data_IF_587252326229
#
_entry.id   IF_587252326229
#
_cell.length_a   1.000
_cell.length_b   1.000
_cell.length_c   1.000
_cell.angle_alpha   90.00
_cell.angle_beta   90.00
_cell.angle_gamma   90.00
#
_symmetry.space_group_name_H-M   'P 1'
#
loop_
_entity.id
_entity.type
_entity.pdbx_description
1 polymer ?
#
# COMPACT_ATOMS: atom_id res chain seq x y z
N UNK A 1 13.90 -11.12 -58.94
CA UNK A 1 15.53 -11.94 -59.09
C UNK A 1 16.36 -11.61 -58.33
N UNK A 2 15.70 -11.92 -57.08
CA UNK A 2 17.00 -11.50 -55.62
C UNK A 2 17.95 -12.55 -55.01
N UNK A 3 19.50 -11.76 -55.08
CA UNK A 3 21.01 -12.75 -55.35
C UNK A 3 20.82 -13.75 -53.93
N UNK A 4 19.67 -14.23 -53.23
CA UNK A 4 20.06 -15.70 -52.58
C UNK A 4 20.62 -16.64 -52.76
N UNK A 5 20.63 -17.92 -53.79
CA UNK A 5 21.45 -18.97 -54.05
C UNK A 5 22.33 -18.96 -53.90
N UNK A 6 23.62 -17.44 -53.90
CA UNK A 6 24.77 -17.27 -53.88
C UNK A 6 25.47 -17.37 -52.54
N UNK A 7 24.62 -16.49 -51.57
CA UNK A 7 25.21 -16.48 -50.13
C UNK A 7 25.55 -18.14 -49.31
N UNK A 8 23.86 -18.93 -49.62
CA UNK A 8 24.01 -19.83 -49.01
C UNK A 8 24.62 -21.17 -49.60
N UNK A 9 25.12 -20.27 -50.80
CA UNK A 9 26.17 -22.06 -51.00
C UNK A 9 27.68 -21.65 -51.22
N UNK A 10 28.49 -20.11 -50.18
CA UNK A 10 28.90 -19.93 -50.07
C UNK A 10 29.40 -19.68 -48.18
N UNK A 11 28.31 -19.83 -47.31
CA UNK A 11 28.01 -20.28 -46.37
C UNK A 11 28.78 -21.82 -46.24
N UNK A 12 27.86 -22.69 -46.87
CA UNK A 12 27.78 -24.20 -47.13
C UNK A 12 29.32 -24.76 -47.33
N UNK A 13 29.96 -23.99 -48.09
CA UNK A 13 30.81 -24.11 -48.40
C UNK A 13 32.55 -23.56 -47.35
N UNK A 14 32.11 -22.86 -46.42
CA UNK A 14 32.92 -22.53 -45.22
C UNK A 14 32.67 -23.55 -43.90
N UNK A 15 31.75 -24.63 -43.77
CA UNK A 15 31.41 -25.54 -43.26
C UNK A 15 30.63 -24.85 -42.26
N UNK A 16 30.09 -23.81 -42.09
CA UNK A 16 28.79 -22.86 -40.88
C UNK A 16 27.58 -23.93 -41.07
N UNK A 17 26.95 -24.26 -39.93
CA UNK A 17 26.05 -25.39 -40.01
C UNK A 17 24.91 -24.26 -39.90
N UNK A 18 24.07 -24.30 -40.99
CA UNK A 18 22.63 -23.49 -40.53
C UNK A 18 21.74 -24.10 -39.85
N UNK A 19 21.77 -23.95 -38.35
CA UNK A 19 20.70 -23.66 -37.39
C UNK A 19 19.34 -22.70 -37.52
N UNK A 20 18.78 -23.59 -37.46
CA UNK A 20 17.06 -22.76 -38.03
C UNK A 20 16.79 -22.35 -36.17
N UNK A 21 17.00 -20.70 -35.97
CA UNK A 21 16.74 -20.30 -34.68
C UNK A 21 15.45 -20.59 -34.54
N UNK A 22 15.09 -21.32 -33.65
CA UNK A 22 14.04 -21.02 -32.88
C UNK A 22 13.37 -20.17 -32.36
N UNK A 23 12.16 -18.83 -32.39
CA UNK A 23 11.90 -18.02 -31.89
C UNK A 23 12.08 -18.21 -30.42
N UNK A 24 12.04 -17.33 -29.55
CA UNK A 24 12.25 -17.27 -27.80
C UNK A 24 11.20 -17.58 -27.14
N UNK A 25 10.80 -18.48 -26.18
CA UNK A 25 10.32 -18.99 -25.12
C UNK A 25 8.64 -17.69 -24.95
N UNK A 26 9.71 -16.04 -24.84
CA UNK A 26 8.89 -14.81 -24.45
C UNK A 26 8.12 -14.60 -25.00
N UNK A 27 7.12 -14.82 -26.12
CA UNK A 27 5.91 -14.24 -26.64
C UNK A 27 4.46 -14.39 -26.17
N UNK A 28 4.55 -14.85 -25.07
CA UNK A 28 3.22 -15.33 -24.03
C UNK A 28 3.22 -14.75 -22.92
N UNK A 29 2.50 -14.30 -22.75
CA UNK A 29 2.10 -13.66 -21.29
C UNK A 29 2.36 -14.97 -19.97
N UNK A 30 2.35 -14.99 -19.22
CA UNK A 30 2.25 -15.83 -18.08
C UNK A 30 1.00 -16.14 -17.79
N UNK A 31 0.48 -17.36 -17.46
CA UNK A 31 -1.29 -17.53 -17.11
C UNK A 31 -1.55 -16.95 -15.56
N UNK A 32 -0.56 -16.48 -15.26
CA UNK A 32 -0.78 -16.30 -13.96
C UNK A 32 -0.42 -14.37 -13.82
N UNK A 33 -0.33 -13.86 -15.35
CA UNK A 33 -0.26 -12.44 -15.28
C UNK A 33 -1.49 -12.19 -16.05
N UNK A 34 -2.32 -13.14 -17.03
CA UNK A 34 -3.59 -12.71 -17.61
C UNK A 34 -5.11 -13.01 -16.64
N UNK A 35 -4.60 -13.80 -15.44
CA UNK A 35 -5.44 -13.89 -14.28
C UNK A 35 -5.25 -12.59 -13.76
N UNK A 36 -4.28 -12.13 -13.33
CA UNK A 36 -4.54 -10.86 -12.69
C UNK A 36 -4.94 -9.59 -12.29
N UNK A 37 -6.12 -9.28 -13.84
CA UNK A 37 -7.56 -8.71 -13.94
C UNK A 37 -8.87 -9.32 -13.51
N UNK A 38 -8.77 -10.32 -13.08
CA UNK A 38 -10.26 -11.08 -13.03
C UNK A 38 -10.45 -10.98 -11.41
N UNK A 39 -11.90 -10.69 -11.26
CA UNK A 39 -11.81 -10.28 -9.77
C UNK A 39 -13.19 -11.64 -9.34
N UNK A 40 -13.72 -12.62 -10.39
CA UNK A 40 -14.18 -13.69 -10.07
C UNK A 40 -13.92 -14.96 -10.73
N UNK A 41 -13.99 -15.84 -10.08
CA UNK A 41 -14.03 -17.07 -10.96
C UNK A 41 -15.19 -17.40 -12.38
N UNK A 42 -16.09 -16.87 -11.97
CA UNK A 42 -17.34 -17.07 -12.94
C UNK A 42 -16.93 -15.96 -14.09
N UNK A 43 -16.22 -15.46 -13.90
CA UNK A 43 -15.66 -14.53 -15.16
C UNK A 43 -14.49 -15.19 -16.48
N UNK A 44 -14.01 -16.29 -15.76
CA UNK A 44 -12.95 -17.39 -16.61
C UNK A 44 -14.31 -18.57 -16.65
N UNK A 45 -14.37 -18.44 -18.24
CA UNK A 45 -15.50 -18.89 -19.33
C UNK A 45 -15.05 -20.11 -19.81
N UNK A 46 -13.42 -19.94 -19.89
CA UNK A 46 -12.90 -21.22 -20.82
C UNK A 46 -11.58 -21.43 -19.38
N UNK A 47 -11.86 -22.80 -19.12
CA UNK A 47 -10.91 -23.33 -17.69
C UNK A 47 -9.74 -23.84 -18.02
N UNK A 48 -9.38 -23.95 -19.32
CA UNK A 48 -7.57 -24.33 -19.39
C UNK A 48 -7.03 -23.18 -21.12
N UNK A 49 -5.97 -22.61 -19.97
CA UNK A 49 -4.92 -21.85 -21.06
C UNK A 49 -3.96 -22.87 -21.89
N UNK A 50 -4.29 -22.98 -22.92
CA UNK A 50 -3.44 -24.70 -23.68
C UNK A 50 -2.44 -23.69 -24.56
N UNK A 51 -1.29 -23.79 -24.44
CA UNK A 51 0.02 -23.59 -25.24
C UNK A 51 0.43 -24.74 -26.18
N UNK A 52 0.82 -24.46 -27.30
CA UNK A 52 1.70 -26.06 -28.05
C UNK A 52 2.73 -25.14 -29.42
N UNK A 53 3.59 -25.93 -29.13
CA UNK A 53 3.98 -26.03 -31.08
C UNK A 53 3.86 -26.93 -32.07
N UNK A 54 3.60 -26.40 -33.29
CA UNK A 54 3.47 -27.82 -34.40
C UNK A 54 4.93 -27.51 -34.89
N UNK A 55 5.66 -28.27 -35.55
CA UNK A 55 6.93 -28.64 -35.95
C UNK A 55 6.75 -28.93 -37.39
N UNK A 56 7.25 -28.83 -38.57
CA UNK A 56 7.18 -28.86 -39.97
C UNK A 56 6.16 -28.98 -40.47
N UNK A 57 5.27 -27.90 -40.06
CA UNK A 57 3.84 -27.90 -40.77
C UNK A 57 4.29 -26.73 -41.81
N UNK A 58 2.97 -27.33 -42.70
CA UNK A 58 2.80 -26.17 -43.99
C UNK A 58 1.52 -25.42 -44.01
N UNK A 59 0.59 -25.48 -43.12
CA UNK A 59 -0.39 -25.06 -42.29
C UNK A 59 -0.23 -23.61 -42.30
N UNK A 60 -1.05 -22.73 -42.83
CA UNK A 60 -1.09 -21.31 -43.37
C UNK A 60 -1.46 -20.95 -41.60
N UNK A 61 -1.23 -19.60 -41.21
CA UNK A 61 -1.25 -19.10 -39.76
C UNK A 61 -3.03 -18.93 -40.09
N UNK A 62 -4.10 -18.73 -41.11
CA UNK A 62 -5.31 -18.18 -40.95
C UNK A 62 -6.08 -19.56 -41.67
N UNK A 63 -5.54 -20.26 -42.13
CA UNK A 63 -5.88 -22.13 -42.10
C UNK A 63 -6.57 -22.76 -40.53
N UNK A 64 -5.24 -22.36 -40.12
CA UNK A 64 -4.93 -22.80 -38.53
C UNK A 64 -6.17 -22.29 -37.96
N UNK A 65 -6.16 -21.05 -37.56
CA UNK A 65 -6.50 -20.34 -36.81
C UNK A 65 -8.41 -20.09 -37.35
N UNK A 66 -8.80 -20.63 -38.57
CA UNK A 66 -10.16 -21.12 -39.17
C UNK A 66 -10.89 -22.37 -38.35
N UNK A 67 -9.68 -22.83 -38.29
CA UNK A 67 -10.32 -24.43 -37.38
C UNK A 67 -10.48 -24.41 -36.29
N UNK A 68 -9.14 -23.71 -35.18
CA UNK A 68 -9.77 -23.14 -33.66
C UNK A 68 -10.46 -22.47 -33.02
N UNK A 69 -11.23 -21.47 -34.05
CA UNK A 69 -11.14 -19.89 -33.28
C UNK A 69 -12.98 -20.24 -33.10
N UNK A 70 -13.54 -21.39 -33.11
CA UNK A 70 -14.62 -21.59 -32.70
C UNK A 70 -14.41 -22.55 -31.58
N UNK A 71 -13.15 -22.99 -30.79
CA UNK A 71 -13.35 -23.57 -29.73
C UNK A 71 -12.52 -23.15 -28.63
N UNK A 72 -12.61 -21.73 -28.59
CA UNK A 72 -12.01 -20.81 -27.45
C UNK A 72 -11.92 -19.71 -27.59
N UNK A 73 -11.51 -18.61 -26.80
CA UNK A 73 -10.99 -17.61 -26.71
C UNK A 73 -9.99 -17.17 -26.90
N UNK A 74 -8.90 -15.21 -26.44
CA UNK A 74 -8.13 -15.09 -26.56
C UNK A 74 -6.77 -15.85 -27.06
N UNK A 75 -7.35 -16.11 -28.64
CA UNK A 75 -6.47 -17.16 -29.33
C UNK A 75 -5.37 -16.39 -29.86
N UNK A 76 -3.98 -16.82 -29.49
CA UNK A 76 -2.60 -16.03 -30.41
C UNK A 76 -2.16 -17.19 -31.20
N UNK A 77 -1.48 -17.43 -32.05
CA UNK A 77 -1.03 -17.99 -33.04
C UNK A 77 -0.21 -17.16 -33.60
N UNK A 78 0.99 -17.47 -33.89
CA UNK A 78 2.21 -17.51 -34.46
C UNK A 78 2.94 -18.12 -35.50
N UNK A 79 3.00 -17.78 -36.73
CA UNK A 79 4.01 -19.16 -37.99
C UNK A 79 5.35 -18.46 -37.85
N UNK A 80 6.03 -19.35 -37.97
CA UNK A 80 7.52 -18.62 -38.74
C UNK A 80 8.50 -19.96 -39.04
N UNK A 81 8.49 -19.66 -40.59
CA UNK A 81 8.97 -21.15 -41.66
C UNK A 81 8.04 -22.28 -41.44
N UNK A 82 8.74 -23.22 -41.16
CA UNK A 82 8.07 -24.56 -40.53
C UNK A 82 7.69 -24.95 -39.32
N UNK A 83 7.77 -23.65 -38.26
CA UNK A 83 7.11 -23.94 -36.65
C UNK A 83 5.44 -23.05 -36.83
N UNK A 84 4.58 -23.76 -36.25
CA UNK A 84 3.27 -22.63 -35.73
C UNK A 84 3.04 -23.20 -33.90
N UNK A 85 3.19 -21.77 -33.37
CA UNK A 85 3.18 -21.34 -32.02
C UNK A 85 1.89 -20.99 -31.61
N UNK A 86 1.17 -21.61 -31.12
CA UNK A 86 -0.46 -21.20 -30.29
C UNK A 86 -0.53 -21.55 -29.25
N UNK A 87 -1.62 -20.09 -28.67
CA UNK A 87 -2.32 -20.31 -27.30
C UNK A 87 -3.59 -20.09 -27.36
N UNK A 88 -4.59 -20.59 -26.56
CA UNK A 88 -5.68 -20.50 -26.62
C UNK A 88 -6.49 -21.07 -25.37
N UNK A 89 -7.69 -20.23 -24.95
CA UNK A 89 -8.04 -20.74 -23.53
C UNK A 89 -9.62 -21.60 -24.28
N UNK A 90 -9.20 -22.28 -23.82
CA UNK A 90 -10.44 -23.59 -24.06
C UNK A 90 -11.16 -24.15 -23.01
N UNK A 91 -12.45 -24.82 -23.31
CA UNK A 91 -12.38 -25.96 -22.25
C UNK A 91 -12.21 -27.58 -22.88
N UNK A 92 -11.58 -28.01 -23.77
CA UNK A 92 -11.51 -28.93 -24.19
C UNK A 92 -9.98 -28.84 -24.93
N UNK A 93 -8.73 -28.76 -24.22
CA UNK A 93 -7.31 -28.64 -24.42
C UNK A 93 -7.45 -30.03 -25.80
N UNK A 94 -7.46 -31.51 -25.60
CA UNK A 94 -7.20 -32.72 -26.07
C UNK A 94 -7.81 -32.53 -27.34
N UNK A 95 -9.10 -32.02 -27.83
CA UNK A 95 -9.83 -31.86 -29.15
C UNK A 95 -8.77 -30.76 -29.81
N UNK A 96 -8.21 -29.39 -29.38
CA UNK A 96 -7.10 -28.56 -29.86
C UNK A 96 -6.17 -29.07 -29.99
N UNK A 97 -5.11 -29.87 -29.45
CA UNK A 97 -3.92 -30.85 -29.66
C UNK A 97 -4.35 -31.33 -30.99
N UNK A 98 -5.51 -32.66 -30.83
CA UNK A 98 -5.88 -33.16 -31.84
C UNK A 98 -5.68 -32.56 -33.17
N UNK A 99 -6.56 -31.52 -33.03
CA UNK A 99 -6.80 -30.88 -34.49
C UNK A 99 -5.33 -30.45 -34.85
N UNK A 100 -4.18 -29.91 -34.28
CA UNK A 100 -3.02 -29.47 -34.29
C UNK A 100 -2.09 -30.58 -34.58
N UNK A 101 -2.09 -31.97 -34.19
CA UNK A 101 -1.14 -33.16 -34.43
C UNK A 101 -1.62 -33.97 -35.93
N UNK A 102 -2.27 -32.98 -36.40
CA UNK A 102 -2.42 -33.41 -38.26
C UNK A 102 -2.06 -32.73 -39.02
N UNK A 103 -1.17 -31.20 -38.28
CA UNK A 103 -1.17 -30.72 -39.74
C UNK A 103 1.00 -30.18 -39.51
N UNK A 104 1.55 -31.31 -38.17
CA UNK A 104 2.90 -31.88 -37.96
C UNK A 104 2.71 -32.41 -36.82
N UNK A 105 4.22 -32.55 -36.08
CA UNK A 105 4.92 -32.59 -34.96
C UNK A 105 4.45 -31.73 -33.45
N UNK A 106 3.77 -32.34 -32.28
CA UNK A 106 3.64 -31.22 -31.33
C UNK A 106 4.74 -31.20 -30.62
N UNK A 107 4.95 -30.55 -29.95
CA UNK A 107 6.19 -30.35 -29.25
C UNK A 107 5.55 -28.71 -28.04
N UNK A 108 6.68 -28.60 -26.68
CA UNK A 108 6.40 -27.80 -26.05
C UNK A 108 4.77 -27.81 -25.77
N UNK A 109 4.34 -28.57 -25.33
CA UNK A 109 2.71 -28.50 -25.46
C UNK A 109 2.15 -28.05 -23.17
N UNK A 110 2.02 -26.58 -23.04
CA UNK A 110 1.41 -26.59 -21.28
C UNK A 110 0.12 -26.60 -21.66
N UNK A 111 -0.42 -26.84 -20.91
CA UNK A 111 -1.76 -27.17 -20.43
C UNK A 111 -1.91 -26.21 -18.79
N UNK A 112 -2.86 -25.46 -18.79
CA UNK A 112 -3.03 -25.01 -17.36
C UNK A 112 -4.35 -24.45 -16.99
N UNK A 113 -4.83 -24.89 -15.55
CA UNK A 113 -6.50 -24.65 -15.07
C UNK A 113 -6.33 -23.45 -14.40
N UNK A 114 -6.59 -22.36 -15.17
CA UNK A 114 -6.84 -20.95 -15.06
C UNK A 114 -8.00 -20.90 -13.59
N UNK A 115 -9.24 -21.86 -13.56
CA UNK A 115 -9.72 -21.90 -12.05
C UNK A 115 -9.11 -22.29 -11.11
N UNK A 116 -8.08 -23.02 -11.42
CA UNK A 116 -7.58 -23.96 -10.37
C UNK A 116 -6.05 -22.94 -9.90
N UNK A 117 -5.55 -22.28 -10.61
CA UNK A 117 -4.93 -21.08 -9.92
C UNK A 117 -5.15 -20.17 -9.42
N UNK A 118 -6.28 -19.69 -10.08
CA UNK A 118 -7.09 -18.42 -9.26
C UNK A 118 -7.74 -18.47 -7.97
N UNK A 119 -7.77 -19.91 -7.49
CA UNK A 119 -8.32 -20.42 -6.72
C UNK A 119 -7.09 -20.92 -5.24
N UNK A 120 -5.99 -21.47 -6.16
CA UNK A 120 -5.06 -21.36 -5.26
C UNK A 120 -4.38 -20.11 -4.72
N UNK A 121 -3.78 -18.90 -5.44
CA UNK A 121 -3.88 -17.56 -5.57
C UNK A 121 -4.66 -16.77 -4.39
N UNK A 122 -6.43 -17.01 -4.49
CA UNK A 122 -7.25 -16.48 -3.25
C UNK A 122 -7.23 -17.59 -2.24
N UNK A 123 -6.77 -19.06 -2.25
CA UNK A 123 -6.21 -19.57 -0.59
C UNK A 123 -5.05 -19.02 0.04
N UNK A 124 -4.33 -18.63 -1.17
CA UNK A 124 -3.35 -18.11 -0.03
C UNK A 124 -3.65 -16.63 0.11
N UNK A 125 -4.28 -15.98 -0.42
CA UNK A 125 -4.64 -14.56 0.25
C UNK A 125 -5.62 -15.01 1.44
N UNK A 126 -6.27 -15.71 1.31
CA UNK A 126 -7.20 -16.64 2.68
C UNK A 126 -6.50 -17.49 3.35
N UNK A 127 -5.31 -17.70 3.81
CA UNK A 127 -4.66 -18.69 4.69
C UNK A 127 -3.69 -17.48 5.71
N UNK A 128 -3.69 -16.35 5.48
CA UNK A 128 -3.16 -15.10 6.42
C UNK A 128 -4.46 -14.23 6.85
N UNK A 129 -5.05 -15.43 7.48
CA UNK A 129 -6.70 -14.33 8.00
C UNK A 129 -5.92 -13.51 9.35
N UNK A 130 -5.22 -12.79 9.24
CA UNK A 130 -5.40 -11.81 10.24
C UNK A 130 -6.13 -11.83 11.68
N UNK A 131 -6.24 -11.70 12.95
CA UNK A 131 -7.40 -11.41 13.78
C UNK A 131 -7.24 -9.76 13.74
N UNK A 132 -6.56 -8.96 13.71
CA UNK A 132 -6.91 -7.34 14.17
C UNK A 132 -6.35 -7.26 12.42
N UNK A 133 -6.59 -5.80 11.73
CA UNK A 133 -5.97 -4.75 10.79
C UNK A 133 -5.92 -3.59 11.48
N UNK A 134 -4.79 -2.97 11.34
CA UNK A 134 -4.84 -1.25 12.01
C UNK A 134 -4.87 -0.52 10.72
N UNK A 135 -6.09 0.43 10.22
CA UNK A 135 -5.90 1.59 9.76
C UNK A 135 -5.64 2.89 10.81
N UNK A 136 -4.53 3.58 10.12
CA UNK A 136 -4.19 4.99 10.54
C UNK A 136 -4.37 6.12 9.43
N UNK A 137 -4.79 7.05 10.06
CA UNK A 137 -4.65 8.60 8.74
C UNK A 137 -3.51 9.63 9.77
N UNK A 138 -2.95 10.02 8.84
CA UNK A 138 -2.41 11.25 8.68
C UNK A 138 -0.94 11.51 7.76
N UNK A 139 0.02 12.61 8.44
CA UNK A 139 0.69 13.38 7.01
C UNK A 139 1.74 13.22 7.45
N UNK A 140 3.01 13.09 6.17
CA UNK A 140 4.52 12.83 6.51
C UNK A 140 5.06 11.30 6.46
N UNK A 141 6.11 11.42 5.71
CA UNK A 141 6.78 9.90 5.61
C UNK A 141 7.18 9.43 5.99
N UNK A 142 7.68 10.18 7.77
CA UNK A 142 7.98 9.65 8.63
C UNK A 142 7.40 9.23 9.87
N UNK A 143 6.29 9.91 9.96
CA UNK A 143 4.76 9.51 10.29
C UNK A 143 4.24 8.22 9.69
N UNK A 144 4.16 8.03 8.40
CA UNK A 144 3.74 6.72 7.66
C UNK A 144 4.73 5.40 7.81
N UNK A 145 5.91 5.58 7.76
CA UNK A 145 6.60 4.63 7.89
C UNK A 145 7.09 3.99 9.72
N UNK A 146 6.39 5.02 10.45
CA UNK A 146 6.15 4.98 12.35
C UNK A 146 5.03 3.90 12.42
N UNK A 147 4.07 4.26 11.97
CA UNK A 147 2.77 3.38 12.06
C UNK A 147 2.67 2.03 11.18
N UNK A 148 3.50 2.31 9.82
CA UNK A 148 4.13 1.02 9.53
C UNK A 148 4.59 0.30 10.49
N UNK A 149 5.90 0.52 10.97
CA UNK A 149 7.07 -0.47 11.63
C UNK A 149 5.91 -0.78 13.39
N UNK A 150 4.93 0.06 13.45
CA UNK A 150 4.06 -0.73 14.49
C UNK A 150 2.86 -1.36 13.93
N UNK A 151 3.49 -2.00 12.57
CA UNK A 151 2.35 -2.71 11.71
C UNK A 151 0.72 -2.76 11.61
N UNK A 152 0.87 -1.10 11.04
CA UNK A 152 -0.83 -0.68 10.37
C UNK A 152 -0.94 -1.24 9.55
N UNK A 153 -1.65 -2.01 8.86
CA UNK A 153 -1.98 -2.68 7.35
C UNK A 153 -1.98 -1.28 6.65
N UNK A 154 -2.92 -0.36 6.64
CA UNK A 154 -3.35 0.51 5.83
C UNK A 154 -3.01 2.34 6.55
N UNK A 155 -2.44 2.77 5.95
CA UNK A 155 -2.09 4.08 6.03
C UNK A 155 -2.78 5.07 5.01
N UNK A 156 -3.77 6.33 5.62
CA UNK A 156 -4.39 6.88 4.51
C UNK A 156 -3.44 8.30 4.86
N UNK A 157 -2.74 9.16 3.92
CA UNK A 157 -2.21 10.36 3.58
C UNK A 157 -3.46 10.89 3.35
N UNK A 158 -4.17 11.61 3.97
CA UNK A 158 -5.78 12.29 3.91
C UNK A 158 -5.06 13.61 2.83
N UNK A 159 -5.81 13.03 1.67
CA UNK A 159 -5.54 13.86 0.46
C UNK A 159 -5.90 15.63 0.04
N UNK A 160 -6.09 16.42 -0.93
CA UNK A 160 -5.86 17.65 -1.24
C UNK A 160 -6.45 18.07 -0.21
N UNK A 161 -7.52 18.07 1.05
CA UNK A 161 -7.93 18.52 2.00
C UNK A 161 -7.35 18.47 3.34
N UNK A 162 -6.34 16.86 3.19
CA UNK A 162 -5.62 16.85 4.54
C UNK A 162 -6.47 16.06 5.14
N UNK A 163 -7.82 15.93 5.39
CA UNK A 163 -8.58 14.79 5.69
C UNK A 163 -9.35 14.23 4.73
N UNK A 164 -9.65 12.74 4.81
CA UNK A 164 -10.57 12.15 3.90
C UNK A 164 -11.32 11.65 4.03
N UNK A 165 -12.33 11.27 3.14
CA UNK A 165 -13.99 11.51 2.95
C UNK A 165 -14.01 9.98 3.60
N UNK A 166 -15.54 9.66 3.73
CA UNK A 166 -16.23 8.40 4.52
C UNK A 166 -15.87 7.58 3.42
N UNK A 167 -15.55 7.90 2.36
CA UNK A 167 -15.51 6.81 1.16
C UNK A 167 -14.03 6.29 0.86
N UNK A 168 -13.43 7.02 0.95
CA UNK A 168 -11.88 6.89 1.18
C UNK A 168 -11.38 5.87 2.86
N UNK A 169 -12.03 6.00 3.64
CA UNK A 169 -11.88 5.30 4.61
C UNK A 169 -12.76 3.58 4.44
N UNK A 170 -13.48 4.10 3.90
CA UNK A 170 -14.18 2.31 3.58
C UNK A 170 -13.41 1.82 2.35
N UNK A 171 -12.77 2.11 1.51
CA UNK A 171 -11.97 1.75 0.17
C UNK A 171 -10.47 1.23 0.99
N UNK A 172 -10.38 1.93 2.16
CA UNK A 172 -8.92 1.33 2.84
C UNK A 172 -9.53 0.43 3.50
N UNK A 173 -10.78 0.57 4.20
CA UNK A 173 -11.45 -0.76 5.24
C UNK A 173 -11.85 -2.27 4.23
N UNK A 174 -11.77 -1.95 2.92
CA UNK A 174 -12.07 -3.22 1.95
C UNK A 174 -10.52 -3.64 1.19
N UNK A 175 -9.17 -2.92 1.79
CA UNK A 175 -7.98 -3.33 1.67
C UNK A 175 -7.43 -4.15 2.22
N UNK A 176 -7.73 -4.18 3.66
CA UNK A 176 -7.22 -4.85 4.87
C UNK A 176 -8.03 -6.23 5.25
N UNK A 177 -7.28 -7.25 5.41
CA UNK A 177 -7.60 -8.88 5.67
C UNK A 177 -8.18 -9.01 7.46
N UNK A 178 -8.21 -8.17 8.25
CA UNK A 178 -8.36 -8.98 9.28
C UNK A 178 -9.90 -8.62 9.85
N UNK A 179 -9.96 -10.08 10.95
CA UNK A 179 -11.32 -9.72 11.01
C UNK A 179 -12.11 -8.81 11.78
N UNK A 180 -11.37 -8.35 12.93
CA UNK A 180 -11.49 -6.78 13.42
C UNK A 180 -10.56 -5.97 13.07
N UNK A 181 -10.85 -4.68 12.66
CA UNK A 181 -10.54 -3.60 12.01
C UNK A 181 -10.29 -2.25 13.03
N UNK A 182 -9.40 -1.75 13.51
CA UNK A 182 -9.38 -0.93 14.09
C UNK A 182 -8.71 0.50 13.49
N UNK A 183 -9.66 1.42 13.36
CA UNK A 183 -9.02 2.86 12.92
C UNK A 183 -8.77 3.68 13.90
N UNK A 184 -7.84 4.17 13.59
CA UNK A 184 -6.68 5.64 13.74
C UNK A 184 -6.90 7.22 13.43
N UNK A 185 -8.15 7.74 13.66
CA UNK A 185 -7.82 8.88 12.83
C UNK A 185 -6.88 10.27 12.85
N UNK A 186 -6.42 9.87 13.75
CA UNK A 186 -5.34 11.06 14.65
C UNK A 186 -5.35 12.25 14.55
N UNK A 187 -6.94 12.66 13.96
CA UNK A 187 -7.56 14.51 13.75
C UNK A 187 -8.74 13.80 14.32
N UNK A 188 -9.06 15.34 15.24
CA UNK A 188 -10.71 15.12 15.44
C UNK A 188 -11.64 15.53 14.66
N UNK A 189 -11.14 16.19 13.43
CA UNK A 189 -12.02 16.28 12.30
C UNK A 189 -12.31 14.97 11.16
N UNK A 190 -11.74 13.64 11.82
CA UNK A 190 -11.62 12.39 11.38
C UNK A 190 -12.47 11.55 11.89
N UNK A 191 -12.53 12.01 12.81
CA UNK A 191 -13.30 10.93 13.80
C UNK A 191 -14.85 10.85 13.31
N UNK A 192 -15.63 12.03 13.27
CA UNK A 192 -17.13 11.45 12.71
C UNK A 192 -16.57 10.79 11.07
N UNK A 193 -16.13 11.02 9.96
CA UNK A 193 -16.24 10.21 9.04
C UNK A 193 -15.65 8.82 9.47
N UNK A 194 -14.62 8.37 9.91
CA UNK A 194 -14.54 7.07 10.27
C UNK A 194 -15.33 6.67 11.13
N UNK A 195 -16.15 7.11 12.03
CA UNK A 195 -17.47 6.45 12.76
C UNK A 195 -18.75 6.37 11.76
N UNK A 196 -18.75 6.89 10.88
CA UNK A 196 -19.47 7.12 9.46
C UNK A 196 -19.20 6.05 8.84
N UNK A 197 -18.03 5.63 8.27
CA UNK A 197 -17.54 4.50 7.86
C UNK A 197 -17.83 3.45 8.55
N UNK A 198 -17.58 3.56 9.51
CA UNK A 198 -18.06 1.99 10.35
C UNK A 198 -19.42 1.73 10.47
N UNK A 199 -20.55 2.27 10.26
CA UNK A 199 -21.88 2.29 10.14
C UNK A 199 -22.03 1.71 9.35
N UNK A 200 -21.38 2.13 8.11
CA UNK A 200 -22.29 1.97 6.42
C UNK A 200 -21.26 0.52 6.03
N UNK A 201 -20.09 -0.05 6.83
CA UNK A 201 -19.19 -1.13 6.75
C UNK A 201 -19.88 -2.92 7.35
N UNK A 202 -19.75 -3.44 6.84
CA UNK A 202 -20.48 -4.77 7.09
C UNK A 202 -19.17 -5.65 7.88
N UNK A 203 -18.00 -5.20 8.01
CA UNK A 203 -17.28 -5.26 8.75
C UNK A 203 -17.10 -5.54 10.86
N UNK A 204 -16.44 -5.74 10.65
CA UNK A 204 -16.08 -5.12 12.77
C UNK A 204 -15.33 -4.53 12.77
N UNK A 205 -15.77 -3.25 13.05
CA UNK A 205 -14.38 -1.98 12.96
C UNK A 205 -14.88 -1.53 14.28
N UNK A 206 -13.74 -1.27 14.94
CA UNK A 206 -13.62 -0.30 16.22
C UNK A 206 -12.64 0.60 15.86
N UNK A 207 -13.29 1.66 16.03
CA UNK A 207 -12.79 3.74 16.02
C UNK A 207 -12.33 3.73 17.31
N UNK A 208 -10.93 4.09 17.61
CA UNK A 208 -10.59 4.86 18.58
C UNK A 208 -10.46 6.14 18.27
N UNK A 209 -10.91 7.19 19.01
CA UNK A 209 -11.01 8.41 18.12
C UNK A 209 -9.63 9.17 19.03
N UNK A 210 -8.48 8.42 18.21
CA UNK A 210 -7.65 9.49 18.62
C UNK A 210 -7.65 10.95 17.72
N UNK A 211 -7.19 11.96 18.34
CA UNK A 211 -6.77 13.53 17.58
C UNK A 211 -5.62 13.78 17.39
N UNK A 212 -4.45 12.99 17.75
CA UNK A 212 -3.19 13.19 17.32
C UNK A 212 -2.21 12.05 17.02
N UNK A 213 -1.30 12.30 16.37
CA UNK A 213 -0.55 11.07 15.82
C UNK A 213 0.20 10.50 17.20
N UNK A 214 0.72 11.35 18.25
CA UNK A 214 1.13 10.50 19.67
C UNK A 214 -0.17 9.52 20.32
N UNK A 215 -1.38 9.71 20.41
CA UNK A 215 -2.28 9.27 20.88
C UNK A 215 -2.30 8.13 20.05
N UNK A 216 -2.31 7.76 18.61
CA UNK A 216 -2.40 6.90 18.06
C UNK A 216 -1.65 6.18 18.36
N UNK A 217 0.01 6.41 18.52
CA UNK A 217 1.41 5.43 18.73
C UNK A 217 1.03 5.07 19.79
N UNK A 218 0.71 5.87 21.26
CA UNK A 218 0.45 5.19 22.61
C UNK A 218 -0.54 4.03 22.43
N UNK A 219 -1.63 4.26 21.45
CA UNK A 219 -2.73 3.17 21.39
C UNK A 219 -2.36 1.71 20.36
N UNK A 220 -1.28 1.98 19.61
CA UNK A 220 -0.47 1.12 19.14
C UNK A 220 0.49 0.21 19.94
N UNK A 221 0.69 1.04 20.66
CA UNK A 221 1.65 0.57 21.84
C UNK A 221 1.35 -0.38 22.83
N UNK A 222 0.15 -0.46 23.15
CA UNK A 222 -1.49 -0.68 24.29
C UNK A 222 -1.92 -2.29 23.42
N UNK A 223 -1.76 -2.15 22.39
CA UNK A 223 -2.25 -3.10 21.73
C UNK A 223 -1.51 -4.83 22.26
N UNK A 224 -2.28 -5.49 21.77
CA UNK A 224 -2.25 -7.52 22.19
C UNK A 224 -2.57 -8.31 21.18
N UNK A 225 -2.34 -8.53 20.18
CA UNK A 225 -2.82 -9.56 19.48
C UNK A 225 -3.36 -10.79 19.98
N UNK A 226 -3.39 -11.28 21.55
CA UNK A 226 -3.96 -12.49 22.29
C UNK A 226 -4.84 -12.56 23.17
N UNK A 227 -5.25 -10.90 23.04
CA UNK A 227 -6.48 -10.57 23.77
C UNK A 227 -7.56 -10.36 23.32
N UNK A 228 -8.60 -10.72 23.47
CA UNK A 228 -10.11 -9.90 22.38
C UNK A 228 -10.29 -8.94 22.03
N UNK A 229 -10.97 -7.63 21.37
CA UNK A 229 -11.26 -7.10 20.67
C UNK A 229 -11.33 -5.87 21.49
N UNK A 230 -12.54 -5.99 22.41
CA UNK A 230 -13.26 -5.18 23.82
C UNK A 230 -12.07 -5.06 24.60
N UNK A 231 -11.15 -5.59 25.06
CA UNK A 231 -9.82 -6.00 25.66
C UNK A 231 -8.87 -4.82 25.19
N UNK A 232 -8.39 -4.98 24.03
CA UNK A 232 -7.73 -4.47 23.14
C UNK A 232 -8.21 -2.80 23.24
N UNK A 233 -9.83 -2.41 22.66
CA UNK A 233 -9.80 -1.43 23.20
C UNK A 233 -10.29 -0.55 24.30
N UNK A 234 -10.66 -1.37 25.22
CA UNK A 234 -10.48 -0.92 26.47
C UNK A 234 -8.79 -0.45 26.76
N UNK A 235 -7.79 -1.28 26.63
CA UNK A 235 -6.33 -0.83 27.24
C UNK A 235 -5.74 0.38 26.28
N UNK A 236 -6.29 0.44 24.89
CA UNK A 236 -5.90 1.26 24.17
C UNK A 236 -6.22 2.57 24.58
N UNK A 237 -7.91 2.99 24.90
CA UNK A 237 -8.35 3.97 25.23
C UNK A 237 -7.61 4.42 26.54
N UNK A 238 -6.99 3.52 27.41
CA UNK A 238 -6.48 4.14 28.53
C UNK A 238 -5.33 4.41 28.67
N UNK A 239 -4.08 4.09 27.40
CA UNK A 239 -3.60 4.74 26.69
C UNK A 239 -2.69 5.68 26.01
N UNK A 240 -4.28 6.14 25.33
CA UNK A 240 -4.72 7.70 25.07
C UNK A 240 -4.97 8.83 25.82
N UNK A 241 -5.14 8.19 27.16
CA UNK A 241 -5.68 9.10 27.91
C UNK A 241 -4.31 9.85 28.68
N UNK A 242 -3.47 8.92 29.22
CA UNK A 242 -2.13 9.21 29.63
C UNK A 242 -1.16 10.09 29.39
N UNK A 243 -1.28 10.15 27.35
CA UNK A 243 -0.67 11.00 26.58
C UNK A 243 -1.04 12.64 26.27
N UNK A 244 -0.26 13.30 26.87
CA UNK A 244 -0.37 15.10 26.87
C UNK A 244 -0.07 14.98 25.31
N UNK A 245 -0.63 15.92 24.76
CA UNK A 245 -0.35 16.08 23.09
C UNK A 245 -0.41 18.05 22.49
N UNK A 246 0.50 18.01 22.63
CA UNK A 246 1.00 19.57 21.71
C UNK A 246 1.68 19.31 20.37
N UNK A 247 1.47 20.74 20.01
CA UNK A 247 1.61 21.39 18.38
C UNK A 247 2.48 22.73 17.92
N UNK A 248 3.09 22.90 17.65
CA UNK A 248 3.91 23.91 16.77
C UNK A 248 3.72 24.17 15.74
N UNK A 249 2.98 25.62 15.04
CA UNK A 249 2.46 25.86 14.11
C UNK A 249 2.51 27.17 13.62
N UNK A 250 2.25 27.76 12.44
CA UNK A 250 1.94 29.20 12.17
C UNK A 250 0.47 29.66 12.42
N UNK A 251 0.09 30.96 12.53
CA UNK A 251 -1.31 31.88 13.19
C UNK A 251 -1.55 32.11 11.23
N UNK A 252 -2.23 31.27 10.57
CA UNK A 252 -2.89 31.93 9.48
C UNK A 252 -3.68 33.10 8.90
N UNK A 253 -3.81 34.23 10.15
CA UNK A 253 -4.58 35.20 10.53
C UNK A 253 -4.67 35.65 11.63
N UNK A 254 -4.79 37.27 11.94
CA UNK A 254 -4.75 38.04 13.05
C UNK A 254 -6.23 37.36 14.03
N UNK A 255 -6.04 36.89 15.10
CA UNK A 255 -6.48 36.64 15.87
C UNK A 255 -6.44 36.70 17.80
N UNK A 256 -7.79 37.62 18.03
CA UNK A 256 -7.50 37.41 19.16
C UNK A 256 -8.00 36.36 20.52
N UNK A 257 -7.27 35.41 21.00
CA UNK A 257 -7.97 34.64 21.88
C UNK A 257 -7.89 34.63 23.23
N UNK A 258 -8.48 34.98 23.83
CA UNK A 258 -8.56 35.47 25.98
C UNK A 258 -8.25 37.04 25.90
N UNK A 259 -6.77 37.15 26.53
CA UNK A 259 -6.08 38.15 26.60
C UNK A 259 -4.64 38.30 25.43
N UNK A 260 -4.76 37.30 24.76
CA UNK A 260 -3.50 37.16 23.69
C UNK A 260 -4.02 37.64 22.33
N UNK A 261 -3.06 38.97 21.80
CA UNK A 261 -3.29 39.19 20.21
C UNK A 261 -1.79 38.54 19.41
N UNK A 262 -2.48 37.71 18.70
CA UNK A 262 -1.72 36.57 17.78
C UNK A 262 -2.04 37.50 16.21
N UNK A 263 -1.01 37.96 15.71
CA UNK A 263 -0.82 38.21 14.34
C UNK A 263 -0.74 37.33 13.54
N UNK A 264 -0.99 37.53 12.39
CA UNK A 264 -0.93 36.85 11.51
C UNK A 264 0.68 36.08 10.94
N UNK A 265 1.32 34.73 10.61
CA UNK A 265 2.33 34.73 10.69
C UNK A 265 3.01 34.35 11.92
N UNK A 266 2.24 34.63 13.51
CA UNK A 266 2.78 33.90 14.91
C UNK A 266 3.39 32.73 14.78
N UNK A 267 4.08 32.33 15.29
CA UNK A 267 4.12 30.86 15.49
C UNK A 267 3.43 30.70 16.88
N UNK A 268 2.46 29.81 16.74
CA UNK A 268 1.86 29.13 17.87
C UNK A 268 1.88 28.08 18.32
N UNK A 269 1.99 27.69 20.05
CA UNK A 269 1.87 26.23 20.46
C UNK A 269 0.41 26.26 20.73
N UNK A 270 0.28 24.81 20.57
CA UNK A 270 -1.03 24.68 21.04
C UNK A 270 -0.93 23.50 22.18
N UNK A 271 -1.90 23.39 22.95
CA UNK A 271 -1.99 21.97 23.75
C UNK A 271 -3.79 21.64 23.84
N UNK A 272 -4.33 20.76 23.54
CA UNK A 272 -5.40 20.10 24.10
C UNK A 272 -6.27 21.02 23.05
N UNK A 273 -5.98 21.47 22.35
CA UNK A 273 -6.98 22.46 21.17
C UNK A 273 -6.75 23.73 21.39
N UNK A 274 -5.99 24.40 22.82
CA UNK A 274 -5.90 25.62 23.05
C UNK A 274 -4.67 25.98 23.37
N UNK A 275 -4.04 27.44 22.25
CA UNK A 275 -3.27 28.10 22.45
C UNK A 275 -2.35 28.72 23.41
N UNK A 276 -1.56 27.82 24.04
CA UNK A 276 -1.19 27.96 25.33
C UNK A 276 0.44 28.93 25.12
N UNK A 277 0.90 29.14 23.98
CA UNK A 277 2.01 29.98 23.74
C UNK A 277 1.96 30.66 21.97
N UNK A 278 2.58 31.50 22.24
CA UNK A 278 2.76 32.65 20.63
C UNK A 278 3.95 33.72 20.67
N UNK A 279 4.59 33.81 19.39
CA UNK A 279 5.62 34.47 19.30
C UNK A 279 5.91 34.49 17.90
N UNK A 280 6.97 35.56 17.45
CA UNK A 280 7.95 35.60 16.35
C UNK A 280 8.95 34.33 16.65
N UNK A 281 9.60 33.55 17.82
CA UNK A 281 10.42 32.37 18.04
C UNK A 281 9.96 31.55 18.24
N UNK A 282 10.49 30.40 17.50
CA UNK A 282 9.69 29.31 17.29
C UNK A 282 10.18 28.30 18.41
N UNK A 283 11.37 28.74 18.91
CA UNK A 283 12.17 27.74 19.65
C UNK A 283 11.62 28.35 20.83
N UNK A 284 11.45 29.81 22.00
CA UNK A 284 10.86 29.84 22.45
C UNK A 284 9.40 29.09 22.41
N UNK A 285 8.59 29.40 21.73
CA UNK A 285 7.48 28.83 21.57
C UNK A 285 7.21 27.47 22.02
N UNK A 286 8.15 26.64 21.25
CA UNK A 286 8.31 24.98 21.66
C UNK A 286 8.77 25.01 23.11
N UNK A 287 9.56 25.24 23.43
CA UNK A 287 9.70 25.52 25.31
C UNK A 287 8.75 26.21 26.19
N UNK A 288 8.15 26.93 25.79
CA UNK A 288 6.87 27.42 26.45
C UNK A 288 5.53 26.16 26.46
N UNK A 289 5.75 25.74 25.52
CA UNK A 289 4.99 24.81 25.25
C UNK A 289 4.73 23.43 25.74
N UNK A 290 6.20 23.08 25.99
CA UNK A 290 6.62 21.78 26.24
C UNK A 290 6.37 21.99 28.38
N UNK A 291 7.10 23.09 28.64
CA UNK A 291 6.78 23.46 30.03
C UNK A 291 5.26 23.44 30.51
N UNK A 292 4.24 24.27 29.71
CA UNK A 292 2.77 23.56 30.40
C UNK A 292 2.42 22.54 30.00
N UNK A 293 3.02 21.33 29.17
CA UNK A 293 2.75 20.28 29.60
C UNK A 293 2.96 19.55 30.59
N UNK A 294 4.48 19.20 30.48
CA UNK A 294 5.28 18.63 31.74
C UNK A 294 4.94 18.68 32.89
N UNK A 295 4.96 17.52 33.75
CA UNK A 295 4.09 18.02 35.29
C UNK A 295 5.17 16.65 35.94
N UNK A 296 4.71 16.69 37.57
CA UNK A 296 5.56 16.07 38.36
C UNK A 296 5.36 14.63 37.82
N UNK A 297 4.97 13.69 37.14
CA UNK A 297 4.90 12.82 36.79
C UNK A 297 5.55 12.30 35.22
N UNK A 298 5.66 13.16 34.93
CA UNK A 298 6.18 12.72 33.34
C UNK A 298 7.56 12.71 33.11
N UNK A 299 7.46 11.48 32.69
CA UNK A 299 8.67 10.68 32.43
C UNK A 299 9.87 10.18 30.75
N UNK A 300 8.34 10.70 29.82
CA UNK A 300 8.75 10.71 28.33
C UNK A 300 8.36 12.25 27.44
N UNK A 301 9.15 12.45 26.87
CA UNK A 301 8.95 13.86 25.63
C UNK A 301 9.03 13.18 24.94
N UNK A 302 8.47 12.56 23.50
CA UNK A 302 8.48 12.49 22.13
C UNK A 302 8.28 13.65 21.20
N UNK A 303 9.32 14.35 20.96
CA UNK A 303 9.44 15.14 19.64
C UNK A 303 9.38 14.60 18.15
N UNK A 304 8.45 15.02 17.62
CA UNK A 304 8.07 14.69 16.07
C UNK A 304 8.46 16.05 15.55
N UNK A 305 9.57 16.18 14.33
CA UNK A 305 9.62 17.44 13.34
C UNK A 305 9.08 17.32 12.29
N UNK A 306 8.13 18.33 12.13
CA UNK A 306 8.07 18.56 10.03
C UNK A 306 9.10 18.75 9.26
N UNK A 307 8.60 18.54 8.15
CA UNK A 307 9.37 19.31 6.73
C UNK A 307 10.05 20.01 6.28
N UNK A 308 10.04 21.17 7.40
CA UNK A 308 10.39 22.38 7.28
C UNK A 308 11.42 22.66 8.32
N UNK A 309 11.63 21.96 8.83
CA UNK A 309 12.59 21.96 10.39
C UNK A 309 13.82 20.75 9.72
N UNK A 310 15.02 21.33 9.88
CA UNK A 310 16.53 20.94 9.74
C UNK A 310 16.45 20.12 10.73
N UNK A 311 17.29 18.54 10.87
CA UNK A 311 17.62 17.46 11.71
C UNK A 311 18.56 18.38 12.78
N UNK A 312 19.69 19.22 12.49
CA UNK A 312 20.36 19.50 13.40
C UNK A 312 19.22 20.52 14.60
N UNK A 313 18.46 21.45 13.61
CA UNK A 313 17.43 22.24 14.82
C UNK A 313 16.81 21.72 15.43
N UNK A 314 16.43 20.37 14.63
CA UNK A 314 15.49 19.71 15.84
C UNK A 314 15.97 18.89 16.88
N UNK A 315 17.47 18.33 16.77
CA UNK A 315 18.56 17.82 17.98
C UNK A 315 19.11 19.44 18.61
N UNK A 316 18.86 20.20 18.39
CA UNK A 316 19.28 21.94 19.63
C UNK A 316 17.57 21.59 20.35
N UNK A 317 16.66 21.59 19.97
CA UNK A 317 15.22 21.59 20.62
C UNK A 317 15.38 19.98 21.77
N UNK A 318 15.93 19.16 21.26
CA UNK A 318 15.87 17.87 22.19
C UNK A 318 17.12 18.19 23.42
N UNK A 319 17.87 18.77 22.61
CA UNK A 319 18.94 18.85 23.65
C UNK A 319 18.63 19.83 25.39
N UNK A 320 17.53 20.98 24.61
CA UNK A 320 17.27 21.96 25.36
C UNK A 320 16.01 21.65 26.39
N UNK A 321 14.95 20.72 25.32
CA UNK A 321 14.14 19.96 26.64
C UNK A 321 14.84 19.11 27.73
N UNK A 322 16.08 18.31 27.42
CA UNK A 322 16.63 17.31 28.07
C UNK A 322 17.38 17.99 29.51
N UNK A 323 17.63 19.89 28.81
CA UNK A 323 17.96 20.62 30.08
C UNK A 323 17.01 21.12 31.32
N UNK A 324 15.76 21.24 30.49
CA UNK A 324 14.38 21.97 31.37
C UNK A 324 13.55 20.92 31.99
N UNK A 325 13.70 19.39 31.25
CA UNK A 325 13.21 18.43 31.96
C UNK A 325 14.12 17.25 32.33
N UNK A 326 14.79 17.17 33.37
CA UNK A 326 16.27 16.03 33.62
C UNK A 326 15.62 15.41 33.88
N UNK A 327 14.39 14.87 34.65
CA UNK A 327 13.44 13.68 34.82
C UNK A 327 13.36 12.77 33.60
N UNK A 328 13.17 13.55 32.38
CA UNK A 328 12.36 13.04 31.70
C UNK A 328 13.45 12.73 30.56
N UNK A 329 13.50 11.55 29.83
CA UNK A 329 13.66 11.07 28.73
C UNK A 329 13.27 11.86 27.58
N UNK A 330 14.31 12.30 26.72
CA UNK A 330 13.44 13.03 25.50
C UNK A 330 14.15 12.41 23.86
N UNK A 331 13.07 11.97 23.47
CA UNK A 331 13.36 11.13 21.89
C UNK A 331 12.98 12.23 20.92
N UNK A 332 13.28 12.17 19.69
CA UNK A 332 13.00 12.60 18.14
C UNK A 332 12.94 11.67 17.14
N UNK A 333 11.91 12.07 16.28
CA UNK A 333 11.38 11.62 15.40
C UNK A 333 11.23 12.30 14.38
N UNK A 334 11.85 11.85 13.36
CA UNK A 334 11.44 12.47 11.80
C UNK A 334 10.11 12.52 11.68
N UNK A 335 8.88 13.40 11.54
CA UNK A 335 7.45 12.95 11.32
C UNK A 335 7.26 13.53 9.96
N UNK A 336 8.07 14.41 9.47
CA UNK A 336 8.00 14.79 7.84
C UNK A 336 6.71 15.56 7.97
N UNK A 337 6.04 15.82 8.46
CA UNK A 337 4.27 16.58 8.49
C UNK A 337 4.60 17.96 8.04
N UNK A 338 3.82 18.25 6.68
CA UNK A 338 3.88 19.45 6.09
C UNK A 338 3.82 20.91 7.34
N UNK A 339 2.57 20.86 7.66
CA UNK A 339 2.14 22.03 8.59
C UNK A 339 2.43 22.56 10.00
N UNK A 340 2.81 21.32 10.46
CA UNK A 340 2.96 21.37 12.23
C UNK A 340 4.70 21.49 12.35
N UNK A 341 5.42 22.48 12.69
CA UNK A 341 7.13 22.27 13.17
C UNK A 341 7.09 21.37 13.69
N UNK A 342 6.77 21.13 14.78
CA UNK A 342 6.57 20.21 15.76
C UNK A 342 5.58 19.71 16.48
N UNK A 343 5.33 18.14 16.50
CA UNK A 343 4.63 17.50 17.52
C UNK A 343 5.02 16.60 18.59
N UNK A 344 4.31 17.21 19.60
CA UNK A 344 5.08 16.86 21.03
C UNK A 344 4.05 16.15 21.49
N UNK A 345 4.57 15.05 22.12
CA UNK A 345 4.10 14.76 23.11
C UNK A 345 4.49 14.35 24.65
N UNK A 346 4.23 14.54 25.98
CA UNK A 346 4.43 14.35 26.98
C UNK A 346 3.50 12.95 27.67
N UNK A 347 4.39 12.03 28.57
CA UNK A 347 4.07 10.93 29.05
C UNK A 347 3.93 10.87 30.78
#
# INVERSE_FOLDING_TARGET
PSPIPIEGALLYLKGEKLTAEIPSEDVFLETDDEISGIDSVDEIVYAYCTEFIVLNTDVTRREFLRQIQNQGDSIVCIKNDNILKTHIHTNNPGKILEMASRHGELTNIKIENMKEQFREKNKKKKKEAKKYSFISIGMGDGIKELFKDLMVDEFISGGQTMNPSTQDILNSIDKVTGEHVFILPNNSNIILAANQAAELSERDIHVLPTKTIPQGVSAMLAFNEEVEPEINEESMLEAIKEVKTGQVTYAVRDTSVDTKNIKKDDIIGIHDGKIVSHGENMDEVVLELAKEMIDEDSYLITVFYGEDIAEEKAKEIKETLAEIAPECDVELINGGQPLYYYIISVE
#
